data_IF_182859240358
#
_entry.id   IF_182859240358
#
_cell.length_a   1.000
_cell.length_b   1.000
_cell.length_c   1.000
_cell.angle_alpha   90.00
_cell.angle_beta   90.00
_cell.angle_gamma   90.00
#
_symmetry.space_group_name_H-M   'P 1'
#
loop_
_entity.id
_entity.type
_entity.pdbx_description
1 polymer ?
#
# COMPACT_ATOMS: atom_id res chain seq x y z
N UNK A 1 0.69 8.26 -2.95
CA UNK A 1 -0.26 7.67 -1.45
C UNK A 1 0.87 6.43 -1.30
N UNK A 2 0.95 4.86 -2.14
CA UNK A 2 1.84 4.22 -1.17
C UNK A 2 3.16 4.56 -0.81
N UNK A 3 3.82 5.63 -1.66
CA UNK A 3 5.20 5.98 -1.29
C UNK A 3 4.87 6.66 0.17
N UNK A 4 4.13 7.60 0.37
CA UNK A 4 4.27 8.44 1.75
C UNK A 4 3.67 6.94 2.56
N UNK A 5 3.20 5.64 2.86
CA UNK A 5 3.50 5.05 3.42
C UNK A 5 4.43 4.39 4.08
N UNK A 6 5.48 4.46 3.38
CA UNK A 6 6.54 3.37 3.38
C UNK A 6 7.66 4.49 4.10
N UNK A 7 7.90 5.91 3.86
CA UNK A 7 8.43 7.09 4.66
C UNK A 7 7.78 7.16 6.27
N UNK A 8 6.39 6.87 6.34
CA UNK A 8 6.02 7.02 7.88
C UNK A 8 5.94 5.41 8.66
N UNK A 9 6.08 4.93 8.22
CA UNK A 9 6.08 3.47 8.63
C UNK A 9 7.53 3.12 9.26
N UNK A 10 8.81 3.66 8.15
CA UNK A 10 10.36 3.89 8.37
C UNK A 10 10.41 4.99 9.58
N UNK A 11 9.75 5.80 9.81
CA UNK A 11 10.25 7.07 10.54
C UNK A 11 9.22 6.21 12.10
N UNK A 12 7.93 5.95 12.07
CA UNK A 12 7.20 5.24 13.42
C UNK A 12 7.52 4.02 13.66
N UNK A 13 8.91 3.45 12.76
CA UNK A 13 9.53 2.11 13.53
C UNK A 13 10.91 2.71 14.27
N UNK A 14 11.47 3.82 13.98
CA UNK A 14 12.90 4.25 14.76
C UNK A 14 11.87 4.78 15.79
N UNK A 15 11.16 5.77 15.92
CA UNK A 15 10.57 6.04 16.87
C UNK A 15 9.50 5.35 18.00
N UNK A 16 8.82 4.38 17.66
CA UNK A 16 7.77 3.52 18.57
C UNK A 16 8.77 2.53 18.87
N UNK A 17 9.34 1.57 17.97
CA UNK A 17 10.30 0.07 18.09
C UNK A 17 11.53 0.67 18.66
N UNK A 18 11.82 1.68 18.36
CA UNK A 18 13.50 2.09 19.24
C UNK A 18 14.48 1.11 18.02
N UNK A 19 13.94 1.14 16.45
CA UNK A 19 14.64 0.42 15.79
C UNK A 19 16.30 1.00 15.15
N UNK A 20 17.20 0.49 15.12
CA UNK A 20 18.52 1.26 14.52
C UNK A 20 18.10 1.23 13.14
N UNK A 21 17.66 2.25 12.30
CA UNK A 21 18.05 2.02 11.03
C UNK A 21 19.33 2.64 10.09
N UNK A 22 20.12 1.54 10.02
CA UNK A 22 21.30 1.95 9.04
C UNK A 22 21.07 2.80 7.67
N UNK A 23 22.08 3.78 7.47
CA UNK A 23 22.00 4.53 6.12
C UNK A 23 21.46 3.45 4.92
N UNK A 24 21.81 2.50 4.89
CA UNK A 24 21.26 1.95 3.42
C UNK A 24 19.97 1.74 3.68
N UNK A 25 19.21 1.53 4.51
CA UNK A 25 18.15 1.23 4.43
C UNK A 25 16.96 2.40 4.76
N UNK A 26 17.52 3.78 5.08
CA UNK A 26 17.13 5.10 4.54
C UNK A 26 17.34 4.99 3.03
N UNK A 27 18.13 5.02 2.60
CA UNK A 27 18.67 4.93 0.80
C UNK A 27 17.16 4.05 0.11
N UNK A 28 17.53 3.32 0.37
CA UNK A 28 16.37 2.09 0.10
C UNK A 28 15.14 2.46 0.35
N UNK A 29 14.51 2.97 1.10
CA UNK A 29 13.33 3.74 1.63
C UNK A 29 13.32 4.91 0.71
N UNK A 30 14.18 5.49 0.64
CA UNK A 30 13.69 6.97 -0.41
C UNK A 30 13.54 6.60 -2.02
N UNK A 31 14.89 5.07 -2.46
CA UNK A 31 15.01 5.38 -4.03
C UNK A 31 13.52 4.60 -4.09
N UNK A 32 12.81 3.51 -3.51
CA UNK A 32 11.49 3.47 -3.62
C UNK A 32 10.38 4.44 -3.81
N UNK A 33 10.68 5.28 -2.59
CA UNK A 33 9.06 6.53 -2.88
C UNK A 33 9.75 6.97 -4.06
N UNK A 34 11.26 7.68 -4.67
CA UNK A 34 11.03 8.48 -5.92
C UNK A 34 10.79 7.36 -7.16
N UNK A 35 10.91 6.00 -7.05
CA UNK A 35 10.11 5.58 -7.94
C UNK A 35 8.69 5.15 -8.10
N UNK A 36 8.15 5.24 -6.89
CA UNK A 36 6.52 5.32 -6.68
C UNK A 36 6.13 7.02 -7.24
N UNK A 37 6.74 7.61 -6.64
CA UNK A 37 5.97 9.23 -7.50
C UNK A 37 6.58 9.22 -8.43
N UNK A 38 7.39 8.88 -9.37
CA UNK A 38 7.65 8.84 -10.61
C UNK A 38 6.32 8.26 -11.57
N UNK A 39 5.90 6.83 -11.08
CA UNK A 39 5.34 5.88 -11.54
C UNK A 39 3.90 6.77 -11.27
N UNK A 40 3.41 7.31 -10.36
CA UNK A 40 2.42 8.44 -9.75
C UNK A 40 2.33 9.24 -10.87
N UNK A 41 3.61 10.07 -11.37
CA UNK A 41 3.92 11.22 -11.84
C UNK A 41 2.53 11.03 -13.45
N UNK A 42 3.04 9.96 -14.10
CA UNK A 42 1.81 9.62 -15.42
C UNK A 42 0.60 10.16 -15.26
N UNK A 43 -0.18 9.32 -14.19
CA UNK A 43 -1.75 9.64 -13.59
C UNK A 43 -2.18 11.35 -13.69
N UNK A 44 -0.83 12.07 -13.02
CA UNK A 44 -0.96 13.58 -12.58
C UNK A 44 -1.08 13.96 -14.55
N UNK A 45 -0.45 13.68 -15.01
CA UNK A 45 0.02 14.61 -15.99
C UNK A 45 -0.63 14.14 -17.64
N UNK A 46 -1.18 13.09 -17.68
CA UNK A 46 -2.13 12.46 -18.41
C UNK A 46 -3.43 12.74 -18.20
N UNK A 47 -4.06 13.03 -16.77
CA UNK A 47 -5.03 13.69 -16.49
C UNK A 47 -5.74 14.67 -16.96
N UNK A 48 -6.88 14.61 -17.41
CA UNK A 48 -7.84 16.12 -18.11
C UNK A 48 -8.01 16.51 -16.50
N UNK A 49 -7.64 18.06 -16.96
CA UNK A 49 -7.14 19.46 -16.37
C UNK A 49 -8.99 19.43 -15.81
N UNK A 50 -9.34 18.72 -14.93
CA UNK A 50 -10.74 19.88 -14.19
C UNK A 50 -10.74 20.40 -13.23
N UNK A 51 -11.21 21.76 -13.34
CA UNK A 51 -11.29 23.02 -12.99
C UNK A 51 -11.32 23.11 -11.53
N UNK A 52 -10.41 22.38 -10.65
CA UNK A 52 -10.83 22.60 -9.25
C UNK A 52 -9.80 23.67 -8.29
N UNK A 53 -10.40 24.24 -7.64
CA UNK A 53 -10.09 25.05 -7.37
C UNK A 53 -8.66 25.10 -6.42
N UNK A 54 -7.30 25.74 -5.96
CA UNK A 54 -6.55 25.30 -5.49
C UNK A 54 -6.67 24.60 -3.97
N UNK A 55 -7.72 25.61 -3.11
CA UNK A 55 -7.98 25.31 -2.22
C UNK A 55 -8.61 24.10 -2.24
N UNK A 56 -9.14 23.21 -2.95
CA UNK A 56 -9.82 21.50 -2.59
C UNK A 56 -8.75 20.97 -3.04
N UNK A 57 -8.23 20.75 -4.02
CA UNK A 57 -7.21 19.72 -4.12
C UNK A 57 -6.22 19.99 -3.24
N UNK A 58 -5.80 21.00 -2.28
CA UNK A 58 -4.71 21.29 -1.55
C UNK A 58 -5.43 20.13 -0.27
N UNK A 59 -6.96 20.27 -0.06
CA UNK A 59 -7.47 19.60 1.08
C UNK A 59 -7.51 18.11 0.92
N UNK A 60 -7.84 17.69 -0.47
CA UNK A 60 -8.20 16.66 -0.99
C UNK A 60 -6.18 16.11 -0.82
N UNK A 61 -5.15 16.78 -0.60
CA UNK A 61 -3.72 16.22 -0.67
C UNK A 61 -3.32 16.07 0.87
N UNK A 62 -4.37 16.99 1.88
CA UNK A 62 -3.96 16.93 3.36
C UNK A 62 -4.33 15.96 3.65
N UNK A 63 -5.70 15.35 3.58
CA UNK A 63 -6.68 14.13 4.09
C UNK A 63 -5.94 13.01 3.48
N UNK A 64 -4.99 12.62 2.16
CA UNK A 64 -4.53 11.51 2.52
C UNK A 64 -3.57 11.45 2.66
N UNK A 65 -2.67 12.38 3.40
CA UNK A 65 -1.60 12.20 3.96
C UNK A 65 -1.60 12.28 5.18
N UNK A 66 -2.46 12.56 5.50
CA UNK A 66 -3.61 12.11 6.74
C UNK A 66 -3.64 10.88 7.05
N UNK A 67 -4.66 10.26 6.16
CA UNK A 67 -4.67 8.94 5.88
C UNK A 67 -3.58 7.91 5.87
N UNK A 68 -2.35 8.19 5.23
CA UNK A 68 -0.96 7.59 4.81
C UNK A 68 -0.54 7.57 6.52
N UNK A 69 -0.77 8.89 7.13
CA UNK A 69 -0.03 8.85 8.22
C UNK A 69 -0.46 7.41 9.47
N UNK A 70 -2.10 7.22 9.17
CA UNK A 70 -2.92 6.47 10.05
C UNK A 70 -3.07 4.88 9.87
N UNK A 71 -2.65 4.83 8.72
CA UNK A 71 -2.62 3.53 7.82
C UNK A 71 -0.92 3.24 8.15
N UNK A 72 -0.24 3.85 8.41
CA UNK A 72 1.28 3.78 8.84
C UNK A 72 1.14 3.11 10.19
N UNK A 73 0.65 3.92 11.01
CA UNK A 73 0.57 3.99 12.32
C UNK A 73 -0.18 2.87 13.15
N UNK A 74 -1.62 2.29 11.96
CA UNK A 74 -2.10 0.98 12.22
C UNK A 74 -0.79 -0.12 12.18
N UNK A 75 -0.45 -0.15 11.02
CA UNK A 75 0.86 -1.35 10.57
C UNK A 75 1.72 -1.33 11.80
N UNK A 76 2.29 -0.42 12.31
CA UNK A 76 3.62 -0.44 13.42
C UNK A 76 2.35 -1.02 14.61
N UNK A 77 1.87 -0.82 14.83
CA UNK A 77 0.47 -0.94 16.31
C UNK A 77 0.71 -2.54 15.96
N UNK A 78 0.25 -3.00 14.74
CA UNK A 78 0.06 -4.58 14.59
C UNK A 78 1.36 -5.42 14.43
N UNK A 79 2.59 -4.98 14.34
CA UNK A 79 3.81 -5.32 14.34
C UNK A 79 4.09 -5.56 15.65
N UNK A 80 3.71 -4.63 16.55
CA UNK A 80 3.73 -4.33 18.06
C UNK A 80 3.06 -5.72 18.92
N UNK A 81 2.09 -5.47 18.47
CA UNK A 81 0.92 -6.56 18.95
C UNK A 81 1.51 -8.23 18.61
N UNK A 82 2.26 -8.26 17.26
CA UNK A 82 2.46 -9.76 16.65
C UNK A 82 3.86 -10.27 17.35
N UNK A 83 4.81 -8.80 17.93
CA UNK A 83 6.19 -8.92 18.11
C UNK A 83 6.36 -9.22 19.48
N UNK A 84 5.82 -8.09 20.19
CA UNK A 84 5.94 -7.93 21.76
C UNK A 84 4.95 -8.67 22.19
N UNK A 85 3.48 -8.80 21.91
CA UNK A 85 2.34 -9.46 22.74
C UNK A 85 2.56 -10.93 22.04
N UNK A 86 2.82 -11.57 20.98
CA UNK A 86 3.08 -12.41 20.79
C UNK A 86 1.88 -13.07 20.06
N UNK A 87 0.62 -12.22 20.04
CA UNK A 87 -0.28 -12.48 19.04
C UNK A 87 -0.21 -13.61 17.86
N UNK A 88 -1.00 -14.60 17.54
CA UNK A 88 -1.27 -14.93 16.40
C UNK A 88 -1.74 -14.55 15.44
N UNK A 89 -0.71 -14.58 14.40
CA UNK A 89 -1.66 -13.60 12.91
C UNK A 89 -3.10 -13.55 12.68
N UNK A 90 -3.07 -14.97 12.85
CA UNK A 90 -4.55 -15.39 12.10
C UNK A 90 -5.78 -14.76 13.69
N UNK A 91 -5.02 -14.78 14.55
CA UNK A 91 -6.53 -14.44 15.62
C UNK A 91 -6.44 -12.66 15.61
N UNK A 92 -5.02 -12.06 15.54
CA UNK A 92 -4.87 -10.53 14.97
C UNK A 92 -5.99 -9.91 13.70
N UNK A 93 -5.96 -10.61 12.75
CA UNK A 93 -6.33 -10.40 11.29
C UNK A 93 -8.29 -10.88 11.30
N UNK A 94 -8.19 -11.83 12.17
CA UNK A 94 -9.89 -11.64 12.53
C UNK A 94 -10.59 -10.96 13.50
N UNK A 95 -9.70 -10.28 14.45
CA UNK A 95 -10.52 -9.26 15.18
C UNK A 95 -10.35 -8.57 14.68
N UNK A 96 -9.50 -7.94 13.88
CA UNK A 96 -9.59 -6.61 13.56
C UNK A 96 -10.28 -6.40 12.25
N UNK A 97 -11.08 -7.36 11.01
CA UNK A 97 -11.82 -8.18 10.50
C UNK A 97 -13.28 -7.90 11.25
N UNK A 98 -13.27 -8.80 12.40
CA UNK A 98 -15.00 -8.51 12.99
C UNK A 98 -15.34 -7.08 13.20
N UNK A 99 -14.25 -5.91 14.13
CA UNK A 99 -14.46 -4.83 14.62
C UNK A 99 -14.53 -3.72 13.47
N UNK A 100 -13.36 -4.03 12.17
CA UNK A 100 -13.47 -3.35 11.15
C UNK A 100 -14.79 -3.21 10.32
N UNK A 101 -15.71 -4.64 10.75
CA UNK A 101 -16.93 -4.78 10.18
C UNK A 101 -17.94 -4.10 10.71
N UNK A 102 -18.35 -4.29 12.05
CA UNK A 102 -19.15 -3.64 13.23
C UNK A 102 -19.13 -2.07 12.97
N UNK A 103 -17.58 -1.57 12.73
CA UNK A 103 -17.37 -0.16 12.84
C UNK A 103 -18.00 0.59 11.12
N UNK A 104 -18.06 -0.47 10.44
CA UNK A 104 -18.48 -0.16 8.87
C UNK A 104 -20.10 0.04 8.58
N UNK A 105 -20.49 -1.34 9.12
CA UNK A 105 -22.57 -1.01 9.79
C UNK A 105 -22.86 -0.40 10.44
N UNK A 106 -22.05 0.26 11.79
CA UNK A 106 -22.82 1.27 12.24
C UNK A 106 -22.43 2.03 12.18
N UNK A 107 -21.16 2.80 11.70
CA UNK A 107 -20.48 4.21 11.57
C UNK A 107 -20.38 4.46 10.23
N UNK A 108 -19.80 3.93 9.10
CA UNK A 108 -19.14 4.65 8.06
C UNK A 108 -20.41 4.31 7.09
N UNK A 109 -21.19 3.27 7.20
CA UNK A 109 -21.96 2.98 5.79
C UNK A 109 -23.24 3.43 6.10
N UNK A 110 -23.91 4.02 7.55
CA UNK A 110 -24.71 5.36 8.19
C UNK A 110 -24.90 6.52 7.60
N UNK A 111 -23.29 6.79 7.70
CA UNK A 111 -22.58 8.34 7.95
C UNK A 111 -22.83 8.36 6.47
N UNK A 112 -22.17 7.75 5.73
CA UNK A 112 -22.90 8.16 3.62
C UNK A 112 -23.71 8.06 3.15
N UNK A 113 -24.56 7.32 3.63
CA UNK A 113 -25.87 6.91 3.58
C UNK A 113 -27.09 8.50 3.52
N UNK A 114 -26.71 9.37 4.66
CA UNK A 114 -27.15 10.37 4.79
C UNK A 114 -26.34 11.39 4.14
N UNK A 115 -25.13 11.00 3.59
CA UNK A 115 -24.65 12.12 2.64
C UNK A 115 -25.21 12.38 1.63
N UNK A 116 -25.80 13.61 0.72
CA UNK A 116 -26.36 13.96 -0.15
C UNK A 116 -25.47 13.40 -1.57
N UNK A 117 -25.94 12.81 -2.32
CA UNK A 117 -25.46 12.09 -3.79
C UNK A 117 -26.21 11.80 -4.61
N UNK A 118 -25.86 11.38 -5.72
CA UNK A 118 -26.32 10.75 -7.16
C UNK A 118 -27.24 9.77 -7.20
N UNK A 119 -27.09 8.90 -6.11
CA UNK A 119 -27.55 7.67 -6.08
C UNK A 119 -29.13 7.65 -5.54
N UNK A 120 -29.64 6.74 -6.05
CA UNK A 120 -31.34 6.11 -5.84
C UNK A 120 -31.90 6.56 -4.15
N UNK A 121 -33.11 7.44 -4.42
CA UNK A 121 -33.35 8.60 -3.50
C UNK A 121 -32.39 9.70 -2.57
N UNK A 122 -31.16 9.83 -3.48
CA UNK A 122 -30.62 11.06 -3.36
C UNK A 122 -29.29 10.84 -2.00
N UNK A 123 -29.23 9.76 -1.58
CA UNK A 123 -28.08 9.18 -0.96
C UNK A 123 -26.52 9.17 -1.53
N UNK A 124 -25.41 9.46 -1.06
CA UNK A 124 -23.84 8.67 -1.85
C UNK A 124 -23.62 7.29 -1.91
N UNK A 125 -24.41 6.88 -1.09
CA UNK A 125 -24.44 5.26 -1.22
C UNK A 125 -25.52 4.55 -0.67
N UNK A 126 -26.52 3.91 -1.24
CA UNK A 126 -27.27 3.42 -1.22
C UNK A 126 -27.31 1.48 -0.73
N UNK A 127 -27.45 1.46 0.45
CA UNK A 127 -26.89 0.25 0.57
C UNK A 127 -28.16 -1.05 0.11
N UNK A 128 -29.24 -0.85 0.13
CA UNK A 128 -30.40 -1.96 0.07
C UNK A 128 -30.43 -2.03 -1.20
N UNK A 129 -30.02 -1.00 -2.30
CA UNK A 129 -29.71 -1.28 -4.05
C UNK A 129 -28.62 -1.70 -4.33
N UNK A 130 -27.50 -2.01 -3.31
CA UNK A 130 -26.20 -2.62 -3.72
C UNK A 130 -26.68 -3.64 -3.39
N UNK A 131 -27.44 -4.25 -2.33
CA UNK A 131 -27.40 -5.73 -1.97
C UNK A 131 -28.51 -6.54 -3.23
N UNK A 132 -29.49 -5.64 -3.88
CA UNK A 132 -30.43 -5.94 -4.60
C UNK A 132 -29.42 -6.26 -5.80
N UNK A 133 -28.55 -5.58 -5.97
CA UNK A 133 -27.99 -5.13 -7.21
C UNK A 133 -26.92 -6.75 -7.31
N UNK A 134 -26.29 -7.34 -6.34
CA UNK A 134 -25.68 -8.24 -5.49
C UNK A 134 -26.17 -9.34 -5.75
N UNK A 135 -28.08 -9.55 -5.19
CA UNK A 135 -28.40 -10.85 -5.10
C UNK A 135 -29.42 -11.02 -7.02
N UNK A 136 -29.16 -9.79 -7.47
CA UNK A 136 -29.72 -10.10 -8.86
C UNK A 136 -28.94 -10.55 -10.24
N UNK A 137 -27.60 -10.38 -9.72
CA UNK A 137 -26.13 -10.80 -10.84
C UNK A 137 -24.98 -11.74 -10.31
N UNK A 138 -25.79 -12.71 -10.61
CA UNK A 138 -24.49 -13.88 -9.98
C UNK A 138 -23.03 -13.90 -10.29
N UNK A 139 -22.74 -13.20 -11.52
CA UNK A 139 -21.13 -12.71 -12.00
C UNK A 139 -20.77 -11.51 -10.77
N UNK A 140 -21.85 -10.59 -10.51
CA UNK A 140 -21.25 -9.64 -9.38
C UNK A 140 -20.92 -10.17 -7.83
N UNK A 141 -22.05 -11.17 -7.53
CA UNK A 141 -22.14 -12.02 -6.65
C UNK A 141 -20.72 -13.07 -6.81
N UNK A 142 -20.28 -13.56 -7.92
CA UNK A 142 -18.95 -14.39 -7.31
C UNK A 142 -17.96 -13.63 -7.51
N UNK A 143 -17.84 -12.57 -8.24
CA UNK A 143 -16.72 -11.40 -8.26
C UNK A 143 -16.39 -11.22 -6.70
N UNK A 144 -17.56 -10.82 -6.28
CA UNK A 144 -17.60 -10.21 -4.70
C UNK A 144 -17.09 -11.05 -3.57
N UNK A 145 -17.56 -12.18 -3.45
CA UNK A 145 -17.05 -13.61 -3.11
C UNK A 145 -15.93 -13.65 -3.10
N UNK A 146 -15.12 -13.94 -4.18
CA UNK A 146 -13.58 -14.27 -4.54
C UNK A 146 -12.96 -13.01 -4.29
N UNK A 147 -13.21 -11.39 -4.46
CA UNK A 147 -12.45 -10.45 -3.91
C UNK A 147 -12.43 -10.89 -2.49
N UNK A 148 -13.30 -10.47 -1.90
CA UNK A 148 -13.24 -11.19 -0.30
C UNK A 148 -12.61 -12.09 0.14
N UNK A 149 -12.11 -13.02 -0.86
CA UNK A 149 -11.63 -14.33 -0.14
C UNK A 149 -10.46 -13.44 -0.23
N UNK A 150 -10.01 -13.40 -1.39
CA UNK A 150 -8.47 -12.20 -1.84
C UNK A 150 -8.39 -11.70 -0.85
N UNK A 151 -8.90 -10.27 -0.76
CA UNK A 151 -8.39 -9.50 0.86
C UNK A 151 -8.24 -10.28 1.97
N UNK A 152 -8.73 -11.24 2.52
CA UNK A 152 -8.78 -11.84 3.43
C UNK A 152 -7.47 -12.67 3.18
N UNK A 153 -7.02 -13.50 2.59
CA UNK A 153 -5.78 -14.12 2.35
C UNK A 153 -4.45 -12.74 1.82
N UNK A 154 -4.63 -11.79 1.77
CA UNK A 154 -4.03 -10.71 1.34
C UNK A 154 -3.56 -10.26 3.14
N UNK A 155 -4.54 -9.85 3.58
CA UNK A 155 -4.28 -9.60 4.86
C UNK A 155 -3.61 -10.69 5.69
N UNK A 156 -4.15 -11.57 5.91
CA UNK A 156 -3.21 -12.82 6.67
C UNK A 156 -1.93 -12.58 6.41
N UNK A 157 -1.30 -12.86 4.77
CA UNK A 157 -0.10 -13.09 4.87
C UNK A 157 0.80 -11.59 4.82
N UNK A 158 -0.31 -10.48 4.83
CA UNK A 158 0.84 -9.19 5.52
C UNK A 158 0.90 -9.15 6.85
N UNK A 159 -0.21 -10.19 7.97
CA UNK A 159 0.49 -10.20 9.06
C UNK A 159 1.46 -10.70 9.33
N UNK A 160 1.45 -11.81 8.31
CA UNK A 160 2.98 -12.99 8.85
C UNK A 160 4.27 -12.11 8.25
N UNK A 161 4.18 -11.31 7.10
CA UNK A 161 5.39 -10.72 6.90
C UNK A 161 5.34 -9.41 7.96
N UNK A 162 4.72 -9.22 8.27
CA UNK A 162 4.75 -8.01 9.67
C UNK A 162 5.28 -8.72 10.97
N UNK A 163 5.36 -10.29 11.27
CA UNK A 163 5.76 -10.64 12.25
C UNK A 163 7.04 -10.82 12.40
N UNK A 164 6.97 -11.93 10.77
CA UNK A 164 8.26 -12.27 10.62
C UNK A 164 9.27 -11.42 9.85
N UNK A 165 9.57 -10.61 9.60
CA UNK A 165 10.15 -9.41 8.86
C UNK A 165 10.00 -8.07 9.78
N UNK A 166 9.35 -6.90 8.70
CA UNK A 166 8.88 -5.65 10.08
C UNK A 166 7.86 -5.03 8.93
N UNK A 167 6.83 -4.32 9.86
CA UNK A 167 6.23 -3.78 8.56
C UNK A 167 6.93 -2.74 7.81
N UNK A 168 8.34 -2.62 7.75
CA UNK A 168 8.81 -1.60 6.52
C UNK A 168 8.87 -2.77 5.42
N UNK A 169 9.20 -3.98 5.72
CA UNK A 169 9.00 -5.09 4.49
C UNK A 169 8.00 -5.06 3.91
N UNK A 170 6.72 -5.42 4.79
CA UNK A 170 5.42 -5.38 4.23
C UNK A 170 5.08 -4.01 3.31
N UNK A 171 5.47 -2.74 3.49
CA UNK A 171 5.01 -1.72 3.02
C UNK A 171 5.86 -1.93 1.42
N UNK A 172 6.98 -1.95 1.59
CA UNK A 172 7.62 -2.43 0.47
C UNK A 172 7.14 -3.89 -0.92
N UNK A 173 7.01 -4.74 -0.18
CA UNK A 173 5.87 -5.83 -0.88
C UNK A 173 4.73 -5.45 -1.50
N UNK A 174 4.10 -4.83 -0.33
CA UNK A 174 2.66 -3.95 -0.76
C UNK A 174 3.28 -3.02 -1.80
N UNK A 175 3.93 -2.52 -2.33
CA UNK A 175 4.72 -1.44 -3.27
C UNK A 175 4.56 -2.47 -4.80
N UNK A 176 5.65 -3.43 -4.74
CA UNK A 176 5.40 -4.60 -5.90
C UNK A 176 4.30 -4.89 -6.63
N UNK A 177 3.06 -4.51 -5.28
CA UNK A 177 1.72 -5.17 -6.16
C UNK A 177 1.61 -4.02 -7.41
N UNK A 178 2.06 -2.85 -7.07
CA UNK A 178 1.43 -1.89 -8.27
C UNK A 178 2.05 -2.47 -9.58
N UNK A 179 3.48 -2.74 -9.16
CA UNK A 179 4.10 -2.69 -10.35
C UNK A 179 3.70 -4.49 -11.45
N UNK A 180 2.90 -5.43 -10.54
CA UNK A 180 2.70 -6.54 -10.62
C UNK A 180 1.44 -6.44 -11.35
N UNK A 181 0.39 -5.27 -10.47
CA UNK A 181 -1.20 -5.08 -11.56
C UNK A 181 -0.84 -4.28 -12.89
N UNK A 182 0.21 -3.63 -12.97
CA UNK A 182 0.71 -2.63 -14.58
C UNK A 182 0.91 -4.17 -15.50
N UNK A 183 2.30 -5.22 -15.26
CA UNK A 183 2.37 -5.90 -15.94
C UNK A 183 0.93 -7.05 -16.44
N UNK A 184 0.24 -7.12 -15.11
CA UNK A 184 -1.01 -7.94 -15.91
C UNK A 184 -2.11 -6.85 -16.92
N UNK A 185 -1.91 -5.83 -16.37
CA UNK A 185 -2.65 -4.91 -17.44
C UNK A 185 -1.99 -4.81 -18.79
N UNK A 186 -1.14 -4.92 -19.43
CA UNK A 186 -0.42 -5.00 -20.57
C UNK A 186 -0.73 -5.97 -20.98
N UNK A 187 -0.73 -7.35 -20.26
CA UNK A 187 -0.87 -8.32 -20.85
C UNK A 187 -2.27 -8.63 -21.26
N UNK A 188 -3.24 -8.41 -20.89
CA UNK A 188 -4.62 -8.45 -20.59
C UNK A 188 -5.03 -7.67 -21.80
N UNK A 189 -4.49 -6.17 -22.27
CA UNK A 189 -4.51 -5.57 -23.27
C UNK A 189 -4.58 -5.86 -24.73
N UNK A 190 -2.89 -7.26 -24.92
CA UNK A 190 -2.77 -7.55 -26.19
C UNK A 190 -3.23 -8.80 -26.00
N UNK A 191 -3.97 -9.63 -24.86
CA UNK A 191 -4.18 -11.02 -24.63
C UNK A 191 -6.07 -11.33 -24.70
N UNK A 192 -6.42 -10.95 -23.82
CA UNK A 192 -7.81 -10.41 -23.33
C UNK A 192 -8.72 -9.72 -24.02
N UNK A 193 -8.02 -8.55 -25.54
CA UNK A 193 -9.17 -8.29 -25.72
C UNK A 193 -8.71 -6.49 -25.51
N UNK A 194 -8.72 -5.29 -26.43
CA UNK A 194 -8.81 -3.73 -26.00
C UNK A 194 -9.39 -3.47 -25.18
N UNK A 195 -10.55 -4.19 -24.61
CA UNK A 195 -11.42 -3.89 -23.95
C UNK A 195 -10.96 -3.94 -22.38
N UNK A 196 -9.78 -4.46 -21.95
CA UNK A 196 -9.20 -4.63 -20.75
C UNK A 196 -7.78 -4.52 -20.55
N UNK A 197 -7.22 -3.76 -19.33
CA UNK A 197 -5.83 -3.38 -19.35
C UNK A 197 -5.40 -1.61 -20.05
N UNK A 198 -4.34 -1.30 -20.36
CA UNK A 198 -3.72 -0.64 -20.88
C UNK A 198 -3.22 -0.34 -21.89
N UNK A 199 -2.46 0.30 -23.21
CA UNK A 199 -1.78 -0.02 -24.01
C UNK A 199 -0.50 0.63 -23.67
N UNK A 200 0.45 0.08 -24.16
CA UNK A 200 1.69 0.27 -23.98
C UNK A 200 2.28 1.87 -24.74
N UNK A 201 1.75 2.86 -24.00
CA UNK A 201 2.45 3.87 -24.82
C UNK A 201 4.02 4.49 -24.58
N UNK A 202 4.31 4.62 -25.39
CA UNK A 202 6.14 4.75 -25.36
C UNK A 202 6.96 6.08 -24.33
N UNK A 203 6.29 6.69 -24.58
CA UNK A 203 6.28 8.31 -23.98
C UNK A 203 6.66 7.48 -22.46
N UNK A 204 5.25 7.25 -22.24
CA UNK A 204 4.76 7.29 -20.67
C UNK A 204 5.16 5.64 -19.91
N UNK A 205 5.20 5.32 -20.82
CA UNK A 205 5.66 3.35 -20.37
C UNK A 205 6.85 3.31 -19.85
N UNK A 206 7.97 3.67 -20.81
CA UNK A 206 9.41 3.89 -20.38
C UNK A 206 9.46 4.87 -19.09
N UNK A 207 9.20 5.60 -18.46
CA UNK A 207 8.63 6.72 -17.56
C UNK A 207 8.34 5.38 -16.28
N UNK A 208 7.28 5.04 -16.45
CA UNK A 208 6.40 3.65 -15.52
C UNK A 208 7.44 3.06 -15.28
N UNK A 209 7.72 2.63 -16.58
CA UNK A 209 9.02 0.99 -16.59
C UNK A 209 10.10 1.40 -15.44
N UNK A 210 10.86 2.44 -15.55
CA UNK A 210 11.76 2.93 -14.94
C UNK A 210 11.75 3.08 -13.69
N UNK A 211 10.31 3.59 -13.05
CA UNK A 211 9.60 4.24 -11.81
C UNK A 211 9.48 2.48 -11.03
N UNK A 212 9.09 2.01 -11.80
CA UNK A 212 9.37 0.05 -11.21
C UNK A 212 10.42 -0.81 -10.79
N UNK A 213 11.46 0.35 -11.75
CA UNK A 213 13.05 -0.52 -11.49
C UNK A 213 13.68 0.33 -10.49
N UNK A 214 13.17 1.36 -10.42
CA UNK A 214 13.70 2.36 -8.92
C UNK A 214 12.90 1.50 -7.95
N UNK A 215 11.53 1.22 -8.11
CA UNK A 215 10.95 0.87 -6.46
C UNK A 215 11.44 -0.80 -6.02
N UNK A 216 11.72 -2.06 -7.31
CA UNK A 216 12.60 -3.12 -7.40
C UNK A 216 13.43 -2.86 -6.75
N UNK A 217 14.84 -1.95 -7.15
CA UNK A 217 15.90 -2.03 -6.81
C UNK A 217 15.83 -1.01 -5.61
N UNK A 218 15.35 -0.11 -5.19
CA UNK A 218 15.50 0.43 -3.67
C UNK A 218 14.59 -1.01 -2.48
N UNK A 219 13.60 -1.82 -2.97
CA UNK A 219 13.48 -2.84 -2.47
C UNK A 219 14.43 -3.64 -1.90
N UNK A 220 15.17 -4.19 -3.08
CA UNK A 220 16.62 -4.77 -3.54
C UNK A 220 17.81 -4.24 -2.12
N UNK A 221 18.10 -3.12 -2.38
CA UNK A 221 19.20 -2.05 -1.15
C UNK A 221 18.51 -2.52 0.27
N UNK A 222 16.93 -2.18 0.00
CA UNK A 222 16.56 -2.41 2.22
C UNK A 222 17.10 -3.74 2.22
N UNK A 223 16.61 -4.75 1.40
CA UNK A 223 16.89 -6.24 1.82
C UNK A 223 18.08 -6.51 2.53
N UNK A 224 19.09 -5.74 1.68
CA UNK A 224 20.37 -6.42 1.86
C UNK A 224 20.88 -7.41 0.83
N UNK A 225 20.09 -7.27 -0.35
CA UNK A 225 20.11 -8.44 -1.62
C UNK A 225 20.87 -8.00 -2.83
N UNK A 226 21.07 -6.44 -2.53
CA UNK A 226 22.45 -5.69 -3.67
C UNK A 226 22.85 -5.30 -2.75
N UNK A 227 24.38 -5.69 -2.56
CA UNK A 227 25.56 -4.37 -1.45
C UNK A 227 25.94 -3.38 -2.83
N UNK A 228 25.32 -2.06 -1.74
CA UNK A 228 25.38 -0.91 -2.09
C UNK A 228 27.46 -0.56 -2.07
N UNK A 229 27.89 -1.42 -2.20
CA UNK A 229 29.73 -1.97 -2.22
C UNK A 229 30.80 -0.37 -2.71
N UNK A 230 29.87 0.52 -3.60
CA UNK A 230 30.06 1.88 -4.43
C UNK A 230 29.62 3.19 -3.37
N UNK A 231 29.33 2.97 -2.10
CA UNK A 231 28.78 3.91 -1.44
C UNK A 231 29.83 3.67 0.14
N UNK A 232 30.86 4.62 0.24
CA UNK A 232 31.77 4.76 1.24
C UNK A 232 31.18 4.76 2.75
N UNK A 233 30.40 5.49 3.25
CA UNK A 233 29.18 5.59 4.18
C UNK A 233 28.60 4.36 4.31
N UNK A 234 28.04 3.42 3.30
CA UNK A 234 27.23 2.28 3.89
C UNK A 234 28.40 1.48 4.44
N UNK A 235 29.43 1.46 3.39
CA UNK A 235 30.45 0.01 4.03
C UNK A 235 31.06 0.36 5.20
N UNK A 236 31.28 1.24 5.64
CA UNK A 236 31.45 1.23 7.27
C UNK A 236 30.66 1.28 8.33
N UNK A 237 29.32 1.12 7.97
CA UNK A 237 28.47 0.65 8.91
C UNK A 237 28.34 -1.20 8.86
N UNK A 238 28.17 -1.59 7.35
CA UNK A 238 28.40 -3.04 7.30
C UNK A 238 29.38 -3.55 8.37
N UNK A 239 30.84 -3.41 8.02
CA UNK A 239 32.42 -3.39 8.72
C UNK A 239 31.96 -3.32 10.47
N UNK A 240 30.80 -2.61 11.16
CA UNK A 240 30.96 -2.32 12.45
C UNK A 240 29.68 -3.43 12.97
N UNK A 241 28.86 -3.87 12.40
CA UNK A 241 28.38 -4.98 12.69
C UNK A 241 28.72 -6.52 13.26
N UNK A 242 29.83 -7.06 12.54
CA UNK A 242 30.07 -8.62 13.16
C UNK A 242 30.39 -8.95 14.66
N UNK A 243 30.08 -8.31 15.41
CA UNK A 243 30.79 -8.49 16.93
C UNK A 243 29.54 -8.08 17.82
N UNK A 244 28.59 -6.93 17.73
CA UNK A 244 27.72 -6.49 18.64
C UNK A 244 26.36 -7.63 18.88
N UNK A 245 26.19 -8.24 18.43
CA UNK A 245 25.55 -9.22 18.94
C UNK A 245 25.48 -10.58 18.96
N UNK A 246 26.75 -11.33 19.34
CA UNK A 246 27.22 -12.25 20.27
C UNK A 246 27.06 -11.83 21.40
N UNK A 247 26.57 -10.97 22.11
CA UNK A 247 26.71 -10.32 24.05
C UNK A 247 25.58 -9.06 23.98
N UNK A 248 24.47 -9.77 23.89
CA UNK A 248 23.09 -9.13 24.68
C UNK A 248 21.84 -10.58 24.83
#
# INVERSE_FOLDING_TARGET
>A
MRGSIIVFAGILSVIVLRRKLLCFHWTGMLITMCGLVLVGAKSVFSGRSTRYTPSQSAIGVVLVLFGAFTSAAQMIVEEIYLKRRGYHPLQAVGNEGIFGTVFMLLFALPVVHFIPGPDLNGSYENIADALFQLGSNAVLLVNAILYLISMAWFNYCGFCVARDLSTVHRTLVDALRTAFVWIVSLILYYTAGHQFGEPFEISWGLIELNGFALLVIGTLIYNQVMDLSFIPVCQKQLVAKPDSEQMN
#
